data_IF_836211168226
#
_entry.id   IF_836211168226
#
_cell.length_a   1.000
_cell.length_b   1.000
_cell.length_c   1.000
_cell.angle_alpha   90.00
_cell.angle_beta   90.00
_cell.angle_gamma   90.00
#
_symmetry.space_group_name_H-M   'P 1'
#
loop_
_entity.id
_entity.type
_entity.pdbx_description
1 polymer ?
#
# COMPACT_ATOMS: atom_id res chain seq x y z
N UNK A 1 16.46 -8.88 12.75
CA UNK A 1 15.83 -7.26 12.18
C UNK A 1 16.79 -6.83 13.33
N UNK A 2 17.79 -5.50 13.10
CA UNK A 2 17.41 -4.56 14.22
C UNK A 2 16.65 -3.75 14.87
N UNK A 3 16.54 -3.41 16.05
CA UNK A 3 14.91 -2.32 16.26
C UNK A 3 15.74 -1.32 15.99
N UNK A 4 14.56 -0.26 15.41
CA UNK A 4 14.59 1.23 15.13
C UNK A 4 15.16 1.85 16.07
N UNK A 5 16.01 2.71 16.46
CA UNK A 5 16.49 3.17 18.07
C UNK A 5 16.30 4.90 17.60
N UNK A 6 14.70 4.68 18.26
CA UNK A 6 13.87 6.38 18.35
C UNK A 6 14.91 7.16 19.03
N UNK A 7 15.13 6.69 20.24
CA UNK A 7 15.86 7.88 21.46
C UNK A 7 17.05 8.34 20.46
N UNK A 8 18.28 7.62 20.04
CA UNK A 8 19.32 8.27 19.06
C UNK A 8 19.08 9.08 17.96
N UNK A 9 17.79 8.61 17.48
CA UNK A 9 17.21 10.05 15.87
C UNK A 9 17.03 11.16 16.89
N UNK A 10 15.97 10.82 18.00
CA UNK A 10 15.49 11.96 18.73
C UNK A 10 16.57 13.15 19.38
N UNK A 11 17.84 12.61 20.07
CA UNK A 11 18.93 13.19 20.75
C UNK A 11 19.82 14.04 19.70
N UNK A 12 19.98 12.90 18.23
CA UNK A 12 20.75 13.20 17.27
C UNK A 12 19.93 14.76 16.77
N UNK A 13 18.46 14.97 16.37
CA UNK A 13 17.63 16.15 16.02
C UNK A 13 17.76 17.25 17.14
N UNK A 14 17.64 17.04 18.13
CA UNK A 14 18.01 17.95 19.35
C UNK A 14 19.51 18.51 19.20
N UNK A 15 20.61 17.48 19.01
CA UNK A 15 21.91 18.14 19.15
C UNK A 15 23.00 19.05 17.70
N UNK A 16 22.25 18.02 17.20
CA UNK A 16 22.20 18.53 15.39
C UNK A 16 21.22 18.43 14.28
N UNK A 17 20.73 19.67 14.44
CA UNK A 17 19.28 19.34 12.95
C UNK A 17 20.33 18.85 11.67
N UNK A 18 21.42 19.81 11.55
CA UNK A 18 21.82 19.14 10.00
C UNK A 18 22.81 17.94 10.05
N UNK A 19 22.99 17.49 10.95
CA UNK A 19 23.29 15.32 11.03
C UNK A 19 22.48 14.79 11.09
N UNK A 20 21.03 14.92 11.90
CA UNK A 20 19.83 14.78 11.72
C UNK A 20 19.72 14.29 10.25
N UNK A 21 19.53 15.26 8.92
CA UNK A 21 18.92 15.48 8.34
C UNK A 21 19.69 14.35 7.31
N UNK A 22 21.06 14.38 7.35
CA UNK A 22 22.48 13.65 6.56
C UNK A 22 22.06 12.51 7.19
N UNK A 23 21.65 11.95 8.57
CA UNK A 23 22.09 10.72 8.61
C UNK A 23 20.64 9.94 8.17
N UNK A 24 19.21 11.28 7.68
CA UNK A 24 17.84 10.54 7.17
C UNK A 24 17.93 10.60 5.95
N UNK A 25 18.69 11.28 5.06
CA UNK A 25 19.10 11.02 3.81
C UNK A 25 19.97 9.50 3.76
N UNK A 26 20.75 9.36 4.37
CA UNK A 26 21.19 8.34 4.04
C UNK A 26 20.43 6.71 4.36
N UNK A 27 20.15 7.11 5.58
CA UNK A 27 18.95 6.06 5.86
C UNK A 27 18.09 5.30 4.72
N UNK A 28 17.29 6.70 4.35
CA UNK A 28 16.18 6.15 3.00
C UNK A 28 16.87 5.53 1.89
N UNK A 29 18.17 6.49 1.47
CA UNK A 29 18.61 5.82 0.21
C UNK A 29 19.15 4.76 0.32
N UNK A 30 19.97 4.14 1.68
CA UNK A 30 20.15 2.47 2.06
C UNK A 30 18.91 1.60 1.47
N UNK A 31 17.75 2.56 2.38
CA UNK A 31 16.30 1.60 1.88
C UNK A 31 15.85 1.69 0.95
N UNK A 32 16.14 2.11 0.05
CA UNK A 32 15.42 2.58 -1.47
C UNK A 32 16.50 1.39 -2.34
N UNK A 33 18.04 1.61 -2.38
CA UNK A 33 18.95 0.77 -2.84
C UNK A 33 19.17 -0.54 -2.44
N UNK A 34 17.85 -0.88 -1.48
CA UNK A 34 17.92 -2.30 -0.97
C UNK A 34 17.10 -3.23 -1.74
N UNK A 35 15.59 -2.39 -2.66
CA UNK A 35 15.20 -3.07 -3.37
C UNK A 35 15.84 -2.78 -5.12
N UNK A 36 14.84 -3.47 -5.74
CA UNK A 36 15.18 -3.71 -7.52
C UNK A 36 15.15 -2.30 -8.18
N UNK A 37 15.74 -2.48 -9.54
CA UNK A 37 15.93 -1.11 -9.91
C UNK A 37 14.09 -0.60 -10.25
N UNK A 38 13.14 -0.82 -10.36
CA UNK A 38 11.77 -0.70 -10.71
C UNK A 38 10.78 -0.86 -9.34
N UNK A 39 11.53 -0.96 -8.33
CA UNK A 39 11.13 -0.79 -6.91
C UNK A 39 11.63 0.44 -6.41
N UNK A 40 12.89 0.29 -6.54
CA UNK A 40 14.08 1.52 -6.06
C UNK A 40 13.16 3.04 -6.70
N UNK A 41 12.70 3.10 -8.35
CA UNK A 41 12.62 4.25 -8.26
C UNK A 41 11.45 4.77 -8.11
N UNK A 42 10.00 4.02 -8.13
CA UNK A 42 8.94 4.04 -7.02
C UNK A 42 8.79 4.41 -5.88
N UNK A 43 9.78 3.70 -5.01
CA UNK A 43 10.20 4.48 -3.65
C UNK A 43 11.12 6.13 -3.62
N UNK A 44 11.76 6.24 -4.99
CA UNK A 44 11.97 7.94 -4.68
C UNK A 44 10.92 8.76 -4.79
N UNK A 45 10.24 8.22 -6.00
CA UNK A 45 9.11 8.99 -6.75
C UNK A 45 8.05 9.44 -4.96
N UNK A 46 8.20 7.96 -4.11
CA UNK A 46 7.41 8.46 -3.29
C UNK A 46 8.18 9.28 -1.84
N UNK A 47 9.48 9.10 -1.80
CA UNK A 47 9.43 9.96 -0.88
C UNK A 47 10.07 11.44 -1.25
N UNK A 48 10.06 11.41 -2.67
CA UNK A 48 9.94 13.21 -3.08
C UNK A 48 8.66 13.63 -2.90
N UNK A 49 7.29 12.93 -2.61
CA UNK A 49 6.21 13.02 -2.50
C UNK A 49 5.98 13.34 -0.67
N UNK A 50 6.64 13.09 -0.06
CA UNK A 50 6.86 13.04 1.26
C UNK A 50 7.37 14.52 1.56
N UNK A 51 8.47 14.61 0.55
CA UNK A 51 9.17 15.43 1.19
C UNK A 51 8.49 17.08 0.76
N UNK A 52 7.99 16.87 -0.76
CA UNK A 52 6.80 18.22 -0.97
C UNK A 52 5.46 18.06 0.40
N UNK A 53 5.03 16.93 0.58
CA UNK A 53 3.97 17.45 1.67
C UNK A 53 4.85 18.31 2.87
N UNK A 54 5.75 17.56 3.35
CA UNK A 54 6.33 17.97 4.48
C UNK A 54 6.67 19.58 5.02
N UNK A 55 7.19 19.90 3.05
CA UNK A 55 7.72 21.41 3.01
C UNK A 55 6.14 22.49 2.87
N UNK A 56 5.17 21.80 2.21
CA UNK A 56 3.82 22.35 1.91
C UNK A 56 3.09 22.60 3.18
N UNK A 57 3.18 21.62 4.03
CA UNK A 57 2.18 21.79 5.79
C UNK A 57 2.56 22.87 6.34
N UNK A 58 3.92 23.12 6.16
CA UNK A 58 4.39 24.17 7.38
C UNK A 58 4.34 24.35 8.61
N UNK A 59 4.22 22.82 9.27
CA UNK A 59 4.88 22.55 10.48
C UNK A 59 4.46 20.73 10.24
N UNK A 60 5.38 20.13 11.45
CA UNK A 60 5.69 18.62 11.27
C UNK A 60 4.39 18.36 11.84
N UNK A 61 3.77 18.36 12.64
CA UNK A 61 2.44 17.97 13.12
C UNK A 61 1.47 18.06 11.87
N UNK A 62 1.03 19.06 11.42
CA UNK A 62 0.62 19.01 10.20
C UNK A 62 0.90 18.40 8.91
N UNK A 63 2.30 18.17 8.68
CA UNK A 63 2.47 16.85 7.51
C UNK A 63 2.51 15.88 8.34
N UNK A 64 2.54 15.32 9.07
CA UNK A 64 2.19 13.91 10.09
C UNK A 64 0.56 13.56 9.73
N UNK A 65 -0.43 14.69 9.68
CA UNK A 65 -1.70 14.50 9.61
C UNK A 65 -1.69 14.13 7.84
N UNK A 66 -1.20 15.11 7.56
CA UNK A 66 -1.41 14.60 5.79
C UNK A 66 -1.20 13.95 5.34
N UNK A 67 -0.04 12.79 6.30
CA UNK A 67 0.58 12.20 5.39
C UNK A 67 -0.35 10.76 5.96
N UNK A 68 -0.90 11.00 7.07
CA UNK A 68 -1.87 9.89 7.77
C UNK A 68 -3.13 9.92 7.08
N UNK A 69 -3.58 11.29 6.19
CA UNK A 69 -4.77 10.76 5.67
C UNK A 69 -4.80 9.99 4.24
N UNK A 70 -3.52 10.60 3.79
CA UNK A 70 -2.99 9.92 2.47
C UNK A 70 -3.31 8.22 3.03
N UNK A 71 -2.75 8.17 3.54
CA UNK A 71 -2.43 6.28 4.27
C UNK A 71 -3.83 5.99 4.42
N UNK A 72 -4.71 6.49 4.89
CA UNK A 72 -5.89 5.82 5.09
C UNK A 72 -6.78 5.94 3.54
N UNK A 73 -6.47 6.98 2.97
CA UNK A 73 -7.68 6.60 1.56
C UNK A 73 -6.89 5.57 1.10
N UNK A 74 -6.00 5.86 0.85
CA UNK A 74 -5.22 4.26 0.45
C UNK A 74 -5.71 3.18 0.79
N UNK A 75 -6.25 2.81 2.22
CA UNK A 75 -6.47 1.99 2.61
C UNK A 75 -7.82 1.53 2.16
N UNK A 76 -8.24 2.51 2.09
CA UNK A 76 -10.01 2.05 2.11
C UNK A 76 -10.33 2.04 0.59
N UNK A 77 -9.47 3.22 -0.28
CA UNK A 77 -9.78 2.54 -1.72
C UNK A 77 -8.86 1.01 -2.12
N UNK A 78 -8.31 0.32 -1.29
CA UNK A 78 -7.74 -1.20 -1.45
C UNK A 78 -8.83 -2.00 -0.74
N UNK A 79 -9.37 -1.89 0.80
CA UNK A 79 -10.30 -2.40 0.63
C UNK A 79 -11.77 -2.29 -0.12
N UNK A 80 -11.79 -1.27 -0.81
CA UNK A 80 -12.88 -1.31 -1.90
C UNK A 80 -12.77 -2.09 -3.07
N UNK A 81 -11.42 -1.73 -3.56
CA UNK A 81 -11.42 -3.09 -4.63
C UNK A 81 -11.09 -4.48 -4.04
N UNK A 82 -10.76 -5.13 -2.82
CA UNK A 82 -10.89 -6.02 -2.17
C UNK A 82 -12.14 -6.78 -2.38
N UNK A 83 -13.01 -5.85 -1.95
CA UNK A 83 -14.82 -6.33 -2.20
C UNK A 83 -15.11 -6.10 -3.44
N UNK A 84 -14.75 -5.42 -4.26
CA UNK A 84 -15.26 -5.88 -6.04
C UNK A 84 -14.83 -7.10 -6.53
N UNK A 85 -13.74 -7.25 -6.27
CA UNK A 85 -13.14 -8.76 -6.42
C UNK A 85 -13.60 -9.69 -5.69
N UNK A 86 -14.15 -9.97 -4.80
CA UNK A 86 -15.36 -10.81 -3.84
C UNK A 86 -16.18 -10.96 -4.83
N UNK A 87 -16.81 -9.28 -4.77
CA UNK A 87 -18.31 -9.77 -5.85
C UNK A 87 -18.15 -10.45 -6.62
N UNK A 88 -16.88 -10.02 -7.89
CA UNK A 88 -17.29 -10.59 -8.94
C UNK A 88 -17.13 -11.96 -9.19
N UNK A 89 -16.13 -12.71 -7.62
CA UNK A 89 -15.91 -13.96 -7.54
C UNK A 89 -16.91 -15.01 -7.59
N UNK A 90 -17.67 -14.19 -6.61
CA UNK A 90 -18.98 -14.43 -5.95
C UNK A 90 -20.23 -14.60 -7.51
N UNK A 91 -20.47 -14.20 -7.76
CA UNK A 91 -20.64 -13.72 -9.37
C UNK A 91 -20.58 -14.88 -10.36
N UNK A 92 -19.56 -14.93 -10.42
CA UNK A 92 -18.92 -16.50 -11.26
C UNK A 92 -19.01 -17.93 -10.95
N UNK A 93 -19.05 -17.39 -9.58
CA UNK A 93 -19.52 -18.80 -8.97
C UNK A 93 -20.76 -19.03 -8.90
N UNK A 94 -21.75 -18.33 -9.00
CA UNK A 94 -23.04 -18.54 -9.03
C UNK A 94 -23.52 -18.86 -10.54
N UNK A 95 -23.25 -18.08 -11.70
CA UNK A 95 -22.90 -18.69 -13.24
C UNK A 95 -22.45 -19.95 -13.42
N UNK A 96 -21.55 -20.11 -12.64
CA UNK A 96 -20.88 -21.43 -12.49
C UNK A 96 -21.82 -22.71 -12.38
N UNK A 97 -22.86 -22.60 -11.60
CA UNK A 97 -23.39 -23.51 -10.28
C UNK A 97 -24.62 -23.43 -11.60
N UNK A 98 -25.22 -22.18 -12.00
CA UNK A 98 -26.67 -22.35 -12.74
C UNK A 98 -25.88 -22.95 -14.04
N UNK A 99 -24.95 -23.15 -14.68
CA UNK A 99 -24.78 -23.78 -15.98
C UNK A 99 -24.81 -25.54 -16.06
N UNK A 100 -23.92 -25.60 -14.69
CA UNK A 100 -23.95 -27.31 -13.98
C UNK A 100 -25.46 -27.82 -13.93
N UNK A 101 -26.46 -26.41 -13.12
CA UNK A 101 -27.91 -27.46 -12.97
C UNK A 101 -28.41 -27.18 -14.51
N UNK A 102 -28.14 -26.32 -15.55
CA UNK A 102 -28.92 -26.69 -16.50
C UNK A 102 -28.42 -27.78 -17.49
N UNK A 103 -26.96 -28.23 -17.50
CA UNK A 103 -26.98 -29.09 -18.24
C UNK A 103 -26.79 -30.37 -17.34
N UNK A 104 -27.34 -30.61 -16.37
CA UNK A 104 -27.94 -31.82 -15.16
C UNK A 104 -29.30 -32.46 -15.64
N UNK A 105 -30.31 -30.66 -15.72
CA UNK A 105 -31.77 -30.90 -16.88
C UNK A 105 -31.35 -31.82 -17.92
N UNK A 106 -30.55 -31.35 -18.84
CA UNK A 106 -30.55 -31.62 -20.30
C UNK A 106 -30.10 -32.86 -20.36
N UNK A 107 -29.57 -33.58 -19.49
CA UNK A 107 -28.57 -34.88 -19.46
C UNK A 107 -29.77 -35.74 -19.11
N UNK A 108 -30.47 -35.63 -18.11
CA UNK A 108 -32.11 -36.23 -17.27
C UNK A 108 -32.88 -36.51 -18.92
N UNK A 109 -33.52 -35.59 -19.90
CA UNK A 109 -33.83 -35.97 -20.44
C UNK A 109 -33.62 -36.66 -21.77
N UNK A 110 -32.51 -35.94 -22.34
CA UNK A 110 -31.83 -37.10 -23.00
C UNK A 110 -31.91 -38.25 -23.00
N UNK A 111 -32.56 -39.07 -21.59
CA UNK A 111 -31.71 -40.47 -21.02
C UNK A 111 -32.73 -41.11 -21.43
N UNK A 112 -33.94 -40.38 -21.56
CA UNK A 112 -35.46 -40.91 -20.98
C UNK A 112 -36.30 -41.50 -22.91
N UNK A 113 -35.27 -41.48 -23.97
CA UNK A 113 -35.46 -42.25 -25.00
C UNK A 113 -35.05 -43.31 -25.54
#
# INVERSE_FOLDING_TARGET
>A
MSRFDFEAWRLLAQRSPSAYFQARERAIERLINSHPPAQAARLRDFQAHIDSVRVLAGSPIKATRELMGMMEDRLEAMGGRIRALQHSSQAMEDIKDHLVELHSDQRNFDGDQ
#
